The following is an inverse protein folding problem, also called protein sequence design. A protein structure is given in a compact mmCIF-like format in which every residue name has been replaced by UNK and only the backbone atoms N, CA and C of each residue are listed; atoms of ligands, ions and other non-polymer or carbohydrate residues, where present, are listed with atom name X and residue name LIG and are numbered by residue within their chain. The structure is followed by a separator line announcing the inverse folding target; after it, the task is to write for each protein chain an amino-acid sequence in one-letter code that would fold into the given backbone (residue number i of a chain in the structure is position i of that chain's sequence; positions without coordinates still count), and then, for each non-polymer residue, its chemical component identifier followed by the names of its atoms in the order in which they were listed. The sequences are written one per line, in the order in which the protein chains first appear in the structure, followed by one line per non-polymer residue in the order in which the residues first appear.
data_IF_989134241625
#
_entry.id   IF_989134241625
#
_cell.length_a   1.000
_cell.length_b   1.000
_cell.length_c   1.000
_cell.angle_alpha   90.00
_cell.angle_beta   90.00
_cell.angle_gamma   90.00
#
_symmetry.space_group_name_H-M   'P 1'
#
loop_
_entity.id
_entity.type
_entity.pdbx_description
1 polymer ?
#
# COMPACT_ATOMS: atom_id res chain seq x y z
N UNK A 1 14.72 -16.41 23.83
CA UNK A 1 13.98 -15.08 23.15
C UNK A 1 14.93 -13.73 23.04
N UNK A 2 14.96 -13.39 21.64
CA UNK A 2 15.47 -11.80 21.52
C UNK A 2 14.45 -10.87 21.41
N UNK A 3 15.00 -9.23 21.55
CA UNK A 3 13.49 -8.29 21.69
C UNK A 3 13.53 -8.05 20.43
N UNK A 4 13.68 -8.34 19.25
CA UNK A 4 13.34 -8.25 18.15
C UNK A 4 12.18 -9.13 17.66
N UNK A 5 12.51 -10.62 18.48
CA UNK A 5 11.31 -11.75 17.84
C UNK A 5 10.13 -11.52 18.74
N UNK A 6 10.15 -10.54 20.50
CA UNK A 6 9.11 -10.36 21.19
C UNK A 6 8.84 -9.09 20.32
N UNK A 7 9.15 -8.16 19.79
CA UNK A 7 8.64 -7.23 18.71
C UNK A 7 8.27 -7.70 17.93
N UNK A 8 8.55 -8.66 17.29
CA UNK A 8 7.76 -9.31 16.22
C UNK A 8 6.76 -9.80 16.72
N UNK A 9 6.35 -10.82 17.21
CA UNK A 9 5.60 -11.47 18.20
C UNK A 9 4.34 -10.15 18.42
N UNK A 10 4.99 -9.44 19.00
CA UNK A 10 3.55 -8.39 19.34
C UNK A 10 3.16 -7.37 18.57
N UNK A 11 4.13 -7.59 17.20
CA UNK A 11 3.63 -6.61 15.66
C UNK A 11 2.30 -7.58 15.58
N UNK A 12 2.82 -9.17 15.44
CA UNK A 12 1.60 -10.11 14.29
C UNK A 12 0.64 -9.95 15.49
N UNK A 13 0.34 -10.21 16.65
CA UNK A 13 -0.71 -10.04 17.64
C UNK A 13 -1.64 -8.60 17.56
N UNK A 14 -0.73 -7.69 17.07
CA UNK A 14 -1.66 -6.22 16.89
C UNK A 14 -2.06 -6.52 15.27
N UNK A 15 -2.39 -6.97 14.44
CA UNK A 15 -3.35 -7.32 13.32
C UNK A 15 -4.00 -7.53 13.58
N UNK A 16 -5.33 -6.69 12.91
CA UNK A 16 -6.75 -7.19 13.74
C UNK A 16 -7.58 -8.43 12.90
N UNK A 17 -6.85 -9.18 12.06
CA UNK A 17 -7.41 -9.90 11.15
C UNK A 17 -6.85 -11.00 11.77
N UNK A 18 -7.37 -12.39 12.58
CA UNK A 18 -7.19 -13.18 13.42
C UNK A 18 -6.03 -14.49 12.40
N UNK A 19 -6.77 -14.27 11.22
CA UNK A 19 -6.47 -15.09 10.27
C UNK A 19 -4.75 -14.95 9.58
N UNK A 20 -4.71 -13.22 9.76
CA UNK A 20 -3.50 -13.09 8.77
C UNK A 20 -2.27 -12.74 9.99
N UNK A 21 -3.11 -12.40 11.60
CA UNK A 21 -2.15 -12.41 12.82
C UNK A 21 -1.65 -13.96 13.17
N UNK A 22 -2.00 -15.02 12.92
CA UNK A 22 -2.22 -16.81 13.49
C UNK A 22 -0.80 -16.86 12.50
N UNK A 23 -0.70 -16.52 10.70
CA UNK A 23 -0.06 -16.59 9.66
C UNK A 23 1.51 -16.04 9.76
N UNK A 24 1.43 -15.07 10.19
CA UNK A 24 2.30 -14.00 10.83
C UNK A 24 3.35 -14.36 12.34
N UNK A 25 2.15 -15.30 13.01
CA UNK A 25 2.72 -15.70 14.38
C UNK A 25 3.52 -17.21 14.16
N UNK A 26 2.84 -17.96 12.89
CA UNK A 26 3.21 -19.28 12.50
C UNK A 26 4.89 -19.65 12.03
N UNK A 27 4.66 -18.22 10.87
CA UNK A 27 6.03 -18.01 10.45
C UNK A 27 7.15 -17.45 11.25
N UNK A 28 7.00 -16.95 12.24
CA UNK A 28 7.40 -16.37 13.71
C UNK A 28 8.12 -17.86 14.56
N UNK A 29 7.28 -18.42 15.19
CA UNK A 29 7.26 -19.82 15.85
C UNK A 29 8.31 -21.01 14.96
N UNK A 30 7.95 -20.56 13.61
CA UNK A 30 8.59 -21.94 12.57
C UNK A 30 10.20 -21.68 13.01
N UNK A 31 10.69 -20.17 13.70
CA UNK A 31 11.83 -19.84 13.27
C UNK A 31 12.29 -19.34 14.96
N UNK A 32 11.67 -20.48 15.94
CA UNK A 32 12.16 -20.16 17.15
C UNK A 32 13.67 -21.18 17.21
N UNK A 33 15.02 -20.66 17.60
CA UNK A 33 16.23 -21.50 17.99
C UNK A 33 15.56 -22.67 18.78
N UNK A 34 15.93 -23.93 18.92
CA UNK A 34 16.10 -24.78 20.22
C UNK A 34 17.04 -24.68 21.03
N UNK A 35 16.88 -24.69 22.53
CA UNK A 35 18.10 -24.47 23.60
C UNK A 35 19.61 -24.89 23.30
N UNK A 36 19.66 -25.84 22.27
CA UNK A 36 21.10 -26.70 22.15
C UNK A 36 21.85 -26.19 21.33
N UNK A 37 21.70 -25.61 20.50
CA UNK A 37 23.00 -25.04 19.35
C UNK A 37 23.60 -23.78 19.91
N UNK A 38 24.79 -23.79 19.71
CA UNK A 38 25.62 -22.35 19.67
C UNK A 38 25.15 -21.45 18.76
N UNK A 39 24.16 -20.62 19.52
CA UNK A 39 23.31 -19.88 19.06
C UNK A 39 24.08 -18.32 18.13
N UNK A 40 24.73 -17.95 18.59
CA UNK A 40 25.36 -16.70 18.02
C UNK A 40 26.08 -17.16 17.04
N UNK A 41 26.87 -17.60 17.14
CA UNK A 41 27.87 -18.27 16.12
C UNK A 41 27.37 -19.15 14.68
N UNK A 42 26.20 -19.72 15.50
CA UNK A 42 25.56 -20.46 14.04
C UNK A 42 24.45 -19.05 13.89
N UNK A 43 24.35 -18.60 14.26
CA UNK A 43 23.19 -17.49 13.76
C UNK A 43 24.12 -16.12 12.75
N UNK A 44 25.61 -16.01 13.34
CA UNK A 44 26.59 -15.04 12.51
C UNK A 44 26.43 -15.98 10.77
N UNK A 45 26.54 -17.11 11.43
CA UNK A 45 27.23 -17.75 9.85
C UNK A 45 25.85 -18.27 8.89
N UNK A 46 24.69 -18.98 9.57
CA UNK A 46 23.32 -18.75 9.25
C UNK A 46 22.82 -17.35 8.82
N UNK A 47 23.22 -16.44 9.04
CA UNK A 47 22.58 -14.94 8.80
C UNK A 47 23.75 -14.87 7.52
N UNK A 48 24.82 -14.75 7.32
CA UNK A 48 25.55 -14.99 6.53
C UNK A 48 25.35 -15.64 5.26
N UNK A 49 24.86 -17.08 5.63
CA UNK A 49 24.43 -18.15 4.30
C UNK A 49 22.91 -18.19 4.04
N UNK A 50 22.08 -17.49 4.99
CA UNK A 50 20.37 -17.79 4.52
C UNK A 50 20.25 -16.66 4.28
N UNK A 51 20.63 -15.21 4.27
CA UNK A 51 20.19 -13.71 3.94
C UNK A 51 19.41 -14.18 3.00
N UNK A 52 19.74 -14.76 1.67
CA UNK A 52 19.61 -15.04 0.36
C UNK A 52 18.02 -15.35 0.65
N UNK A 53 18.21 -17.31 0.92
CA UNK A 53 17.14 -17.88 1.20
C UNK A 53 15.68 -17.40 1.96
N UNK A 54 16.19 -16.93 2.72
CA UNK A 54 14.99 -15.84 4.02
C UNK A 54 14.73 -14.47 3.21
N UNK A 55 15.24 -13.66 2.19
CA UNK A 55 14.79 -12.47 1.76
C UNK A 55 14.02 -13.05 0.87
N UNK A 56 14.31 -13.78 0.13
CA UNK A 56 13.64 -14.66 -1.52
C UNK A 56 12.29 -15.24 -0.66
N UNK A 57 12.01 -15.96 0.78
CA UNK A 57 11.23 -16.21 1.04
C UNK A 57 10.09 -15.47 1.41
N UNK A 58 10.72 -14.39 2.06
CA UNK A 58 10.07 -12.90 2.50
C UNK A 58 9.29 -12.40 1.44
N UNK A 59 9.95 -12.39 0.72
CA UNK A 59 9.64 -11.19 -0.95
C UNK A 59 8.74 -12.15 -1.85
N UNK A 60 8.82 -13.49 -1.46
CA UNK A 60 7.90 -14.38 -2.44
C UNK A 60 6.16 -14.29 -1.72
N UNK A 61 6.14 -14.34 -0.19
CA UNK A 61 5.86 -14.59 0.37
C UNK A 61 4.39 -13.17 0.70
N UNK A 62 4.95 -12.30 0.57
CA UNK A 62 4.63 -10.69 0.31
C UNK A 62 4.44 -10.55 -1.51
N UNK A 63 5.22 -10.99 -2.49
CA UNK A 63 4.27 -10.63 -3.90
C UNK A 63 3.00 -11.59 -3.84
N UNK A 64 2.64 -12.81 -2.92
CA UNK A 64 1.73 -13.58 -3.11
C UNK A 64 0.85 -12.86 -2.47
N UNK A 65 0.99 -12.34 -1.70
CA UNK A 65 0.05 -11.96 -0.56
C UNK A 65 -0.38 -10.48 -1.35
N UNK A 66 0.21 -10.48 -1.71
CA UNK A 66 0.25 -8.19 -2.40
C UNK A 66 -0.99 -8.60 -3.52
N UNK A 67 -0.91 -9.78 -4.36
CA UNK A 67 -1.44 -10.37 -5.70
C UNK A 67 -2.88 -10.48 -4.96
N UNK A 68 -3.45 -11.06 -3.13
CA UNK A 68 -4.59 -11.82 -3.40
C UNK A 68 -5.02 -10.58 -2.61
N UNK A 69 -4.44 -9.34 -2.47
CA UNK A 69 -5.18 -7.95 -1.58
C UNK A 69 -5.77 -7.10 -3.15
N UNK A 70 -4.55 -7.36 -3.81
CA UNK A 70 -5.09 -6.89 -5.32
C UNK A 70 -5.79 -7.22 -6.03
N UNK A 71 -6.53 -8.30 -6.01
CA UNK A 71 -7.56 -9.31 -6.46
C UNK A 71 -8.98 -9.34 -5.40
N UNK A 72 -8.79 -8.67 -3.92
CA UNK A 72 -9.80 -8.45 -2.98
C UNK A 72 -10.65 -7.54 -3.14
N UNK A 73 -11.74 -7.10 -3.81
CA UNK A 73 -12.37 -5.83 -3.82
C UNK A 73 -12.81 -5.14 -2.74
N UNK A 74 -12.60 -3.84 -2.98
CA UNK A 74 -12.79 -2.77 -1.99
C UNK A 74 -11.69 -1.60 -1.70
N UNK A 75 -11.48 -0.67 -3.22
CA UNK A 75 -10.58 0.25 -3.33
C UNK A 75 -9.83 1.03 -2.25
N UNK A 76 -10.66 1.46 -1.41
CA UNK A 76 -10.91 2.08 -0.24
C UNK A 76 -9.50 1.33 0.94
N UNK A 77 -10.35 -0.02 1.19
CA UNK A 77 -9.67 -0.56 1.92
C UNK A 77 -8.15 -1.19 1.39
N UNK A 78 -8.06 -1.19 -0.14
CA UNK A 78 -6.86 -2.04 -0.79
C UNK A 78 -5.97 -1.28 -0.54
N UNK A 79 -6.46 0.67 -0.72
CA UNK A 79 -5.16 1.24 -0.50
C UNK A 79 -4.31 1.57 0.45
N UNK A 80 -5.11 1.21 1.84
CA UNK A 80 -4.06 1.43 3.04
C UNK A 80 -3.39 -0.07 2.96
N UNK A 81 -3.94 -1.41 2.74
CA UNK A 81 -3.11 -2.84 2.86
C UNK A 81 -1.97 -2.82 1.77
N UNK A 82 -2.13 -2.13 0.83
CA UNK A 82 -1.57 -1.90 -0.33
C UNK A 82 -0.15 -1.14 -0.07
N UNK A 83 -0.28 0.31 0.94
CA UNK A 83 0.66 1.00 0.81
C UNK A 83 1.31 0.73 1.82
N UNK A 84 1.17 -0.63 3.41
CA UNK A 84 1.83 -1.09 4.38
C UNK A 84 2.68 -1.62 3.55
N UNK A 85 1.89 -2.91 2.71
CA UNK A 85 2.35 -4.57 2.00
C UNK A 85 3.72 -4.14 1.20
N UNK A 86 3.52 -2.74 0.39
CA UNK A 86 4.44 -2.55 -0.64
C UNK A 86 5.78 -1.47 0.05
N UNK A 87 5.00 -1.10 1.67
CA UNK A 87 6.60 -0.48 2.17
C UNK A 87 7.31 -1.21 2.73
N UNK A 88 6.46 -2.40 3.31
CA UNK A 88 7.52 -3.46 4.36
C UNK A 88 8.81 -3.97 3.24
N UNK A 89 7.30 -4.37 2.18
CA UNK A 89 8.72 -4.93 0.74
C UNK A 89 9.65 -3.72 0.04
N UNK A 90 9.52 -2.71 -0.27
CA UNK A 90 10.57 -2.00 -0.50
C UNK A 90 11.93 -2.08 0.52
N UNK A 91 11.18 -1.74 2.36
CA UNK A 91 12.74 -1.54 2.94
C UNK A 91 13.71 -3.04 3.11
N UNK A 92 12.66 -4.37 3.10
CA UNK A 92 13.45 -5.83 3.21
C UNK A 92 14.22 -5.33 1.56
N UNK A 93 14.06 -5.36 0.63
CA UNK A 93 14.55 -5.16 -0.48
C UNK A 93 15.90 -4.26 -0.49
N UNK A 94 15.56 -3.00 -0.06
CA UNK A 94 16.75 -1.91 0.33
C UNK A 94 17.61 -2.60 1.31
N UNK A 95 17.41 -2.78 2.73
CA UNK A 95 18.52 -3.20 3.28
C UNK A 95 19.08 -4.95 3.17
N UNK A 96 18.19 -5.67 2.21
CA UNK A 96 19.63 -6.77 1.36
C UNK A 96 20.25 -6.15 0.33
N UNK A 97 19.64 -5.21 -0.41
CA UNK A 97 20.56 -4.37 -1.19
C UNK A 97 21.83 -3.94 -0.83
N UNK A 98 21.29 -3.02 0.41
CA UNK A 98 22.58 -2.14 0.62
C UNK A 98 23.61 -3.37 1.58
N UNK A 99 23.26 -4.38 2.49
CA UNK A 99 24.01 -5.40 2.88
C UNK A 99 24.60 -6.34 1.79
N UNK A 100 24.08 -6.22 0.59
CA UNK A 100 25.03 -6.60 -0.37
C UNK A 100 25.86 -5.97 -1.46
N UNK A 101 25.87 -4.88 -1.11
CA UNK A 101 26.53 -4.08 -1.57
C UNK A 101 27.74 -3.44 -1.16
N UNK A 102 28.92 -4.14 -1.91
CA UNK A 102 30.14 -3.67 -1.39
C UNK A 102 30.56 -2.04 -1.58
N UNK A 103 31.39 -1.75 -0.59
CA UNK A 103 31.64 -0.44 -0.43
C UNK A 103 33.05 -0.63 -1.44
N UNK A 104 32.89 0.60 -2.50
CA UNK A 104 33.69 1.28 -3.36
C UNK A 104 34.08 -0.05 -4.53
N UNK A 105 32.84 -1.36 -4.27
CA UNK A 105 33.10 -2.33 -4.96
C UNK A 105 31.95 -2.58 -5.88
N UNK A 106 31.42 -3.85 -6.30
CA UNK A 106 30.51 -4.50 -6.80
C UNK A 106 28.60 -3.97 -6.19
N UNK A 107 27.85 -3.60 -7.06
CA UNK A 107 26.52 -3.60 -6.63
C UNK A 107 26.11 -4.42 -6.65
N UNK A 108 24.97 -4.31 -5.56
CA UNK A 108 24.26 -5.92 -5.46
C UNK A 108 23.15 -5.95 -6.73
N UNK A 109 22.70 -7.06 -7.14
CA UNK A 109 21.82 -7.38 -8.11
C UNK A 109 20.38 -7.05 -7.23
N UNK A 110 19.99 -7.00 -6.01
CA UNK A 110 18.72 -6.70 -5.21
C UNK A 110 18.64 -5.14 -5.68
N UNK A 111 19.35 -4.28 -6.12
CA UNK A 111 18.77 -3.01 -6.75
C UNK A 111 18.17 -2.97 -7.83
N UNK A 112 18.14 -3.94 -9.07
CA UNK A 112 17.10 -4.12 -9.54
C UNK A 112 16.15 -4.65 -9.37
N UNK A 113 15.80 -5.60 -8.49
CA UNK A 113 14.69 -5.80 -8.51
C UNK A 113 14.26 -4.84 -7.13
N UNK A 114 14.32 -4.22 -6.62
CA UNK A 114 14.40 -2.97 -5.69
C UNK A 114 13.82 -2.01 -6.49
N UNK A 115 14.32 -2.00 -7.71
CA UNK A 115 14.09 -1.01 -8.96
C UNK A 115 12.78 -1.36 -9.20
N UNK A 116 12.63 -2.89 -10.23
CA UNK A 116 11.50 -3.23 -10.57
C UNK A 116 10.35 -2.74 -9.46
N UNK A 117 10.32 -3.71 -8.72
CA UNK A 117 9.50 -3.62 -7.63
C UNK A 117 8.57 -2.30 -7.11
N UNK A 118 9.62 -0.95 -7.14
CA UNK A 118 8.84 -0.05 -6.85
C UNK A 118 8.48 0.66 -8.41
N UNK A 119 8.97 0.46 -9.51
CA UNK A 119 8.06 0.91 -10.80
C UNK A 119 6.77 0.56 -10.47
N UNK A 120 6.53 -1.00 -10.37
CA UNK A 120 5.02 -1.49 -9.97
C UNK A 120 4.43 -0.89 -9.13
N UNK A 121 4.74 -0.82 -7.66
CA UNK A 121 4.16 0.05 -6.73
C UNK A 121 4.17 1.12 -7.23
N UNK A 122 4.70 2.40 -7.69
CA UNK A 122 4.47 3.54 -7.65
C UNK A 122 3.26 3.84 -8.97
N UNK A 123 3.39 2.89 -9.67
CA UNK A 123 2.51 2.87 -11.38
C UNK A 123 0.94 2.63 -10.59
N UNK A 124 0.85 1.54 -9.95
CA UNK A 124 -0.22 1.17 -8.98
C UNK A 124 -0.91 1.28 -8.08
N UNK A 125 -0.09 2.61 -7.55
CA UNK A 125 -0.38 3.47 -6.24
C UNK A 125 -1.06 4.86 -7.08
N UNK A 126 -0.47 4.92 -8.36
CA UNK A 126 -1.53 6.08 -9.42
C UNK A 126 -2.93 5.50 -10.04
N UNK A 127 -2.65 4.05 -10.26
CA UNK A 127 -3.94 3.82 -10.82
C UNK A 127 -5.08 3.74 -9.65
N UNK A 128 -4.60 3.27 -8.43
CA UNK A 128 -5.26 3.14 -6.86
C UNK A 128 -5.88 4.30 -6.68
N UNK A 129 -5.28 5.46 -6.76
CA UNK A 129 -5.99 6.98 -6.66
C UNK A 129 -7.18 7.48 -7.10
N UNK A 130 -6.54 7.23 -8.49
CA UNK A 130 -7.94 7.60 -9.48
C UNK A 130 -9.12 6.19 -9.53
N UNK A 131 -8.74 5.09 -9.24
CA UNK A 131 -9.81 4.03 -9.57
C UNK A 131 -10.57 4.28 -7.86
N UNK A 132 -10.01 4.61 -6.25
CA UNK A 132 -10.49 5.08 -5.38
C UNK A 132 -11.50 5.88 -5.36
N UNK A 133 -11.11 7.45 -6.52
CA UNK A 133 -12.19 8.09 -6.49
C UNK A 133 -13.29 8.05 -7.68
N UNK A 134 -12.96 7.50 -8.32
CA UNK A 134 -13.70 6.71 -9.46
C UNK A 134 -14.89 5.69 -8.59
N UNK A 135 -14.79 4.86 -8.21
CA UNK A 135 -16.02 3.85 -7.19
C UNK A 135 -16.07 5.18 -6.25
N UNK A 136 -15.72 5.75 -5.02
CA UNK A 136 -16.34 6.81 -4.57
C UNK A 136 -17.38 7.70 -5.05
N UNK A 137 -17.18 8.21 -6.24
CA UNK A 137 -18.09 8.61 -7.42
C UNK A 137 -19.81 8.20 -7.35
N UNK A 138 -19.48 6.79 -7.29
CA UNK A 138 -20.47 6.08 -7.88
C UNK A 138 -21.51 5.83 -6.94
N UNK A 139 -20.73 5.92 -5.39
CA UNK A 139 -21.66 5.67 -4.08
C UNK A 139 -22.20 6.91 -3.68
N UNK A 140 -22.43 7.95 -4.80
CA UNK A 140 -23.25 9.03 -4.20
C UNK A 140 -24.25 9.32 -5.54
N UNK A 141 -25.35 9.52 -4.75
CA UNK A 141 -26.52 9.00 -5.91
C UNK A 141 -27.53 10.73 -5.60
N UNK A 142 -27.49 11.04 -6.85
CA UNK A 142 -28.04 12.61 -7.03
C UNK A 142 -29.71 12.61 -7.59
N UNK A 143 -30.32 12.21 -6.66
CA UNK A 143 -32.02 12.39 -7.07
C UNK A 143 -32.16 13.86 -6.82
N UNK A 144 -32.96 14.19 -8.59
CA UNK A 144 -33.59 15.66 -8.44
C UNK A 144 -35.41 15.34 -9.29
N UNK A 145 -36.45 16.00 -8.17
CA UNK A 145 -38.01 15.83 -8.14
C UNK A 145 -38.22 17.35 -8.42
N UNK A 146 -38.62 17.75 -9.52
CA UNK A 146 -39.08 18.84 -10.49
C UNK A 146 -40.49 19.26 -9.91
N UNK A 147 -41.03 20.16 -9.36
CA UNK A 147 -41.78 20.40 -10.11
C UNK A 147 -43.21 19.56 -8.75
N UNK A 148 -42.77 18.96 -8.00
CA UNK A 148 -43.24 18.02 -6.81
C UNK A 148 -44.60 19.13 -6.19
N UNK A 149 -45.57 19.70 -6.57
CA UNK A 149 -46.60 20.75 -6.33
C UNK A 149 -45.86 21.93 -5.64
N UNK A 150 -45.38 22.48 -7.06
CA UNK A 150 -44.57 23.92 -6.84
C UNK A 150 -43.33 24.17 -6.12
N UNK A 151 -42.57 22.51 -5.62
CA UNK A 151 -41.16 23.27 -5.21
C UNK A 151 -40.32 21.59 -6.34
N UNK A 152 -39.26 22.37 -6.57
CA UNK A 152 -37.89 21.20 -6.59
C UNK A 152 -37.37 20.59 -5.52
N UNK A 153 -36.82 19.80 -5.50
CA UNK A 153 -36.25 18.58 -4.54
C UNK A 153 -34.94 18.36 -5.16
N UNK A 154 -33.40 18.44 -4.29
CA UNK A 154 -32.69 17.74 -4.42
C UNK A 154 -32.35 16.74 -3.30
N UNK A 155 -31.75 15.56 -3.68
CA UNK A 155 -31.94 14.59 -2.51
C UNK A 155 -30.08 14.22 -2.99
N UNK A 156 -29.80 13.95 -1.70
CA UNK A 156 -28.35 13.37 -1.99
C UNK A 156 -28.23 11.89 -0.97
N UNK A 157 -27.87 11.13 -1.66
CA UNK A 157 -28.25 9.96 -0.93
C UNK A 157 -25.98 9.65 -0.97
N UNK A 158 -25.57 9.04 -0.14
CA UNK A 158 -24.15 8.64 0.26
C UNK A 158 -23.96 7.47 0.73
N UNK A 159 -23.77 6.47 0.11
CA UNK A 159 -23.63 5.42 0.62
C UNK A 159 -22.75 4.75 1.48
N UNK A 160 -21.71 5.43 1.37
CA UNK A 160 -19.98 5.15 1.82
C UNK A 160 -20.65 5.47 3.29
N UNK A 161 -20.66 6.98 3.93
CA UNK A 161 -20.80 7.76 4.63
C UNK A 161 -22.10 7.65 5.75
N UNK A 162 -22.84 6.60 4.62
CA UNK A 162 -24.40 6.55 5.44
C UNK A 162 -25.24 7.92 5.68
N UNK A 163 -24.86 8.96 4.56
CA UNK A 163 -25.37 10.09 4.27
C UNK A 163 -26.86 10.43 3.74
N UNK A 164 -27.25 10.88 3.78
CA UNK A 164 -28.62 11.64 2.91
C UNK A 164 -29.13 13.20 3.67
N UNK A 165 -29.03 14.05 2.11
CA UNK A 165 -29.46 15.09 2.82
C UNK A 165 -30.50 15.79 1.58
N UNK A 166 -31.57 16.57 1.63
CA UNK A 166 -32.30 17.15 0.85
C UNK A 166 -32.40 18.63 1.13
N UNK A 167 -32.36 19.04 -0.07
CA UNK A 167 -32.40 20.80 -1.04
C UNK A 167 -34.00 21.35 -1.54
N UNK A 168 -34.32 22.08 -0.64
CA UNK A 168 -35.72 22.30 -1.44
C UNK A 168 -36.12 23.69 -1.49
N UNK A 169 -36.44 24.03 -2.93
CA UNK A 169 -36.59 25.53 -3.68
C UNK A 169 -38.12 25.70 -4.05
N UNK A 170 -38.41 26.84 -3.67
CA UNK A 170 -39.56 27.18 -4.56
C UNK A 170 -39.18 26.86 -6.20
N UNK A 171 -40.15 26.22 -7.15
CA UNK A 171 -39.99 26.04 -8.37
C UNK A 171 -39.69 27.33 -9.12
N UNK A 172 -38.32 27.42 -9.94
CA UNK A 172 -37.76 29.06 -10.70
C UNK A 172 -39.17 28.71 -12.08
N UNK A 173 -38.61 30.12 -12.36
CA UNK A 173 -39.31 30.30 -13.78
C UNK A 173 -38.23 28.93 -15.20
N UNK A 174 -39.12 28.91 -16.12
CA UNK A 174 -37.67 28.46 -17.09
C UNK A 174 -36.40 29.09 -17.49
N UNK A 175 -35.43 28.56 -17.35
CA UNK A 175 -34.38 29.20 -17.80
C UNK A 175 -33.45 30.02 -16.52
N UNK A 176 -34.35 29.78 -15.32
CA UNK A 176 -33.67 30.80 -14.13
C UNK A 176 -32.91 29.24 -13.25
N UNK A 177 -31.77 29.37 -12.71
CA UNK A 177 -31.04 28.84 -11.67
C UNK A 177 -31.36 28.92 -10.49
N UNK A 178 -32.09 28.15 -9.49
CA UNK A 178 -32.78 28.39 -8.08
C UNK A 178 -31.25 27.75 -7.40
N UNK A 179 -31.54 28.04 -5.93
CA UNK A 179 -30.17 28.01 -4.83
C UNK A 179 -29.89 26.21 -4.72
N UNK A 180 -30.69 25.62 -4.99
CA UNK A 180 -30.22 24.00 -5.09
C UNK A 180 -29.86 23.17 -6.39
N UNK A 181 -29.66 24.21 -7.13
CA UNK A 181 -29.50 23.24 -8.58
C UNK A 181 -27.45 22.92 -8.43
N UNK A 182 -27.04 23.30 -8.11
CA UNK A 182 -25.68 23.16 -7.80
C UNK A 182 -25.70 22.19 -6.41
N UNK A 183 -26.56 21.59 -5.54
CA UNK A 183 -26.56 21.22 -4.07
C UNK A 183 -25.33 20.05 -4.27
N UNK A 184 -25.81 19.16 -5.58
CA UNK A 184 -25.00 17.80 -5.94
C UNK A 184 -23.41 18.06 -6.04
N UNK A 185 -23.20 18.82 -6.80
CA UNK A 185 -22.32 19.34 -7.08
C UNK A 185 -20.87 19.59 -6.61
N UNK A 186 -22.00 21.08 -5.77
CA UNK A 186 -21.13 21.06 -4.44
C UNK A 186 -20.74 20.17 -3.23
N UNK A 187 -21.74 19.41 -3.17
CA UNK A 187 -21.57 17.76 -2.29
C UNK A 187 -20.31 16.86 -2.86
N UNK A 188 -20.45 16.79 -4.13
CA UNK A 188 -19.17 16.02 -4.68
C UNK A 188 -18.37 16.39 -4.86
N UNK A 189 -18.07 18.05 -5.34
CA UNK A 189 -17.01 18.90 -4.87
C UNK A 189 -16.19 18.47 -3.84
N UNK A 190 -16.82 18.95 -2.64
CA UNK A 190 -16.63 18.63 -1.30
C UNK A 190 -16.01 17.19 -0.78
N UNK A 191 -17.21 16.05 -1.07
CA UNK A 191 -16.16 14.61 -0.83
C UNK A 191 -15.24 14.41 -1.65
N UNK A 192 -14.96 14.69 -3.28
CA UNK A 192 -13.96 14.65 -3.94
C UNK A 192 -12.41 15.44 -2.97
N UNK A 193 -12.44 16.76 -2.32
CA UNK A 193 -11.33 17.13 -1.60
C UNK A 193 -10.93 16.79 -0.64
N UNK A 194 -12.33 15.86 0.36
CA UNK A 194 -11.77 14.84 1.65
C UNK A 194 -11.12 13.65 0.98
N UNK A 195 -11.84 12.97 0.24
CA UNK A 195 -11.01 12.37 -0.43
C UNK A 195 -10.00 12.16 -1.29
N UNK A 196 -9.22 13.00 -2.11
CA UNK A 196 -7.74 13.57 -2.09
C UNK A 196 -7.06 13.60 -1.23
N UNK A 197 -7.67 14.31 0.42
CA UNK A 197 -7.08 14.66 1.75
C UNK A 197 -6.56 13.23 2.17
N UNK A 198 -7.45 12.37 2.06
CA UNK A 198 -7.03 10.83 2.78
C UNK A 198 -6.35 10.16 2.08
N UNK A 199 -6.49 10.04 0.58
CA UNK A 199 -5.73 9.37 -0.54
C UNK A 199 -4.08 10.00 -0.06
N UNK A 200 -3.83 11.55 0.32
CA UNK A 200 -2.50 11.80 0.05
C UNK A 200 -2.21 11.38 1.64
N UNK A 201 -2.67 11.27 2.44
CA UNK A 201 -2.48 10.60 3.76
C UNK A 201 -2.44 9.71 4.06
N UNK A 202 -2.53 8.47 3.34
CA UNK A 202 -2.76 7.27 3.67
C UNK A 202 -2.38 6.42 2.34
N UNK A 203 -1.60 7.40 0.87
CA UNK A 203 -0.68 6.36 0.05
C UNK A 203 0.17 7.40 -0.83
N UNK A 204 -0.32 8.91 -0.02
CA UNK A 204 0.27 9.87 -1.14
C UNK A 204 2.00 10.29 -0.56
N UNK A 205 2.02 9.86 0.47
CA UNK A 205 3.38 9.83 1.47
C UNK A 205 4.30 8.66 1.18
N UNK A 206 3.85 7.63 1.18
CA UNK A 206 4.57 6.45 1.23
C UNK A 206 4.79 6.31 -0.25
N UNK A 207 3.91 6.76 -1.69
CA UNK A 207 4.39 6.98 -3.15
C UNK A 207 5.69 8.15 -2.98
N UNK A 208 5.64 8.98 -2.23
CA UNK A 208 6.82 10.11 -2.43
C UNK A 208 7.46 9.35 -2.47
N UNK A 209 7.71 8.78 -0.82
CA UNK A 209 8.70 7.91 -0.25
C UNK A 209 9.76 6.98 -1.10
N UNK A 210 8.84 6.27 -1.98
CA UNK A 210 8.85 5.01 -2.58
C UNK A 210 9.92 5.63 -4.23
N UNK A 211 9.04 6.82 -4.64
CA UNK A 211 10.02 7.73 -5.68
C UNK A 211 11.10 8.80 -5.56
N UNK A 212 11.58 8.85 -3.98
CA UNK A 212 12.89 8.97 -3.48
C UNK A 212 13.84 8.20 -3.86
N UNK A 213 13.27 6.54 -2.95
CA UNK A 213 14.36 5.42 -3.44
C UNK A 213 14.47 5.05 -4.40
N UNK A 214 13.11 5.18 -5.51
CA UNK A 214 13.94 4.70 -6.92
C UNK A 214 14.78 5.54 -7.40
N UNK A 215 14.61 6.80 -7.09
CA UNK A 215 15.69 7.81 -7.71
C UNK A 215 17.40 7.08 -7.48
N UNK A 216 17.10 6.52 -6.16
CA UNK A 216 18.50 5.50 -5.37
C UNK A 216 18.46 4.17 -6.03
N UNK A 217 17.59 3.41 -6.38
CA UNK A 217 17.24 2.35 -6.49
C UNK A 217 17.82 2.13 -8.24
N UNK A 218 17.37 3.14 -9.02
CA UNK A 218 17.67 3.16 -10.70
C UNK A 218 18.84 3.95 -10.88
N UNK A 219 19.76 4.57 -10.23
CA UNK A 219 21.20 4.90 -10.13
C UNK A 219 22.23 3.64 -10.20
N UNK A 220 21.55 2.69 -8.78
CA UNK A 220 22.18 1.51 -8.30
C UNK A 220 22.01 0.40 -9.27
N UNK A 221 21.18 0.37 -9.73
CA UNK A 221 20.44 -0.65 -10.75
C UNK A 221 21.27 -0.73 -11.94
N UNK A 222 21.55 0.50 -12.85
CA UNK A 222 22.40 0.74 -13.52
C UNK A 222 24.01 0.38 -12.99
N UNK A 223 24.51 0.48 -12.25
CA UNK A 223 26.01 -0.02 -11.42
C UNK A 223 26.01 -1.72 -10.99
N UNK A 224 24.77 -2.26 -10.56
CA UNK A 224 24.47 -3.36 -10.58
C UNK A 224 25.04 -4.24 -12.19
N UNK A 225 26.18 -5.23 -11.95
CA UNK A 225 26.62 -6.08 -13.11
C UNK A 225 26.22 -6.96 -13.42
N UNK A 226 26.48 -7.80 -14.18
CA UNK A 226 26.07 -9.12 -14.58
C UNK A 226 26.56 -9.93 -13.42
N UNK A 227 25.94 -11.07 -13.19
CA UNK A 227 25.75 -12.35 -12.02
C UNK A 227 26.58 -11.85 -11.08
N UNK A 228 26.88 -11.31 -10.26
CA UNK A 228 27.97 -11.92 -9.16
C UNK A 228 27.17 -12.56 -7.61
N UNK A 229 27.33 -13.81 -7.80
CA UNK A 229 27.11 -14.57 -6.85
C UNK A 229 27.70 -14.54 -5.85
N UNK A 230 27.87 -13.28 -4.50
CA UNK A 230 28.75 -13.42 -3.07
C UNK A 230 29.10 -14.34 -2.66
N UNK A 231 28.98 -15.48 -2.73
CA UNK A 231 29.42 -16.69 -2.34
C UNK A 231 29.96 -17.38 -3.23
N UNK A 232 30.40 -17.48 -4.49
CA UNK A 232 30.85 -17.98 -5.14
C UNK A 232 32.12 -16.85 -5.92
N UNK A 233 32.16 -15.86 -5.62
CA UNK A 233 32.44 -14.55 -6.43
C UNK A 233 32.75 -14.82 -8.39
N UNK A 234 32.07 -15.58 -8.73
CA UNK A 234 32.17 -16.48 -10.30
C UNK A 234 31.53 -14.69 -10.81
N UNK A 235 31.88 -14.55 -12.27
CA UNK A 235 31.39 -13.21 -12.80
C UNK A 235 30.52 -13.84 -14.20
#
# INVERSE_FOLDING_TARGET
VTVGWAIAEFLASLVPYPTVSSLLLAIIHAWEPKPQDNYWDHVKENVAQTRTPLADSITTSVIANRYLTEAALLPSSMTVDFADIASVHTLILKDVAESYTVTGGEVSRWWVDLNRELDHYIAYAVWLEADTITWRDTKIQCLMDIDHGGYDEYVITDDVREYTETCKQLHVSEGEEGPCTSFCDLYQFQVNRDDVTWLRHNLGVAREQWGRLKLQADAMAKLASKYYNPFTRDQ
#
